data_IF_823523785894
#
_entry.id   IF_823523785894
#
_cell.length_a   1.000
_cell.length_b   1.000
_cell.length_c   1.000
_cell.angle_alpha   90.00
_cell.angle_beta   90.00
_cell.angle_gamma   90.00
#
_symmetry.space_group_name_H-M   'P 1'
#
loop_
_entity.id
_entity.type
_entity.pdbx_description
1 polymer ?
#
# COMPACT_ATOMS: atom_id res chain seq x y z
N UNK A 1 4.48 17.48 27.87
CA UNK A 1 4.17 16.54 27.48
C UNK A 1 3.86 15.98 25.63
N UNK A 2 4.49 15.45 25.17
CA UNK A 2 4.39 15.20 23.50
C UNK A 2 2.87 14.63 23.39
N UNK A 3 2.16 14.90 22.64
CA UNK A 3 0.66 14.58 22.04
C UNK A 3 0.96 13.01 21.86
N UNK A 4 0.28 12.59 21.69
CA UNK A 4 -0.40 11.12 20.68
C UNK A 4 -0.38 11.58 18.91
N UNK A 5 -0.81 12.62 18.99
CA UNK A 5 -0.85 13.28 17.67
C UNK A 5 0.85 14.15 17.02
N UNK A 6 1.52 14.68 18.07
CA UNK A 6 3.09 14.76 17.75
C UNK A 6 4.03 13.41 17.91
N UNK A 7 3.79 12.32 18.45
CA UNK A 7 4.18 11.14 18.49
C UNK A 7 3.77 10.14 16.98
N UNK A 8 2.76 10.49 16.46
CA UNK A 8 2.40 9.82 15.38
C UNK A 8 2.79 10.75 14.18
N UNK A 9 3.38 11.87 14.20
CA UNK A 9 3.68 12.70 13.33
C UNK A 9 5.26 12.42 13.12
N UNK A 10 5.94 12.71 14.17
CA UNK A 10 7.33 12.00 14.23
C UNK A 10 7.93 10.81 13.91
N UNK A 11 7.25 10.11 13.94
CA UNK A 11 7.26 8.42 13.76
C UNK A 11 7.12 8.56 11.83
N UNK A 12 6.02 9.11 11.92
CA UNK A 12 5.96 9.07 9.99
C UNK A 12 7.24 9.87 9.56
N UNK A 13 7.93 10.84 9.85
CA UNK A 13 9.14 11.85 9.66
C UNK A 13 9.93 10.84 9.52
N UNK A 14 10.05 10.52 10.55
CA UNK A 14 11.99 9.31 11.16
C UNK A 14 11.55 8.25 9.89
N UNK A 15 10.32 7.63 9.27
CA UNK A 15 10.51 6.36 8.97
C UNK A 15 9.65 7.00 7.10
N UNK A 16 9.98 8.12 6.94
CA UNK A 16 9.59 8.66 5.70
C UNK A 16 10.30 7.98 4.61
N UNK A 17 11.63 7.34 4.52
CA UNK A 17 12.52 7.16 3.75
C UNK A 17 11.82 5.64 3.23
N UNK A 18 11.72 5.07 4.25
CA UNK A 18 10.99 3.50 4.29
C UNK A 18 9.85 4.05 3.69
N UNK A 19 8.80 4.45 4.32
CA UNK A 19 7.36 4.42 2.98
C UNK A 19 7.44 4.67 1.89
N UNK A 20 8.81 5.86 1.48
CA UNK A 20 8.39 5.73 0.05
C UNK A 20 9.06 5.22 -0.69
N UNK A 21 9.85 4.04 -0.05
CA UNK A 21 10.50 2.98 -0.74
C UNK A 21 9.72 1.86 -1.12
N UNK A 22 8.39 1.88 -0.19
CA UNK A 22 7.33 0.88 -0.37
C UNK A 22 6.31 1.29 -1.47
N UNK A 23 6.05 2.20 -1.31
CA UNK A 23 5.21 3.18 -2.40
C UNK A 23 5.47 2.73 -3.71
N UNK A 24 6.70 3.40 -3.64
CA UNK A 24 7.86 3.12 -5.36
C UNK A 24 7.94 1.18 -5.42
N UNK A 25 7.92 0.28 -4.73
CA UNK A 25 7.88 -0.60 -5.25
C UNK A 25 6.38 -1.09 -5.83
N UNK A 26 5.33 -0.86 -5.27
CA UNK A 26 4.40 -0.83 -5.75
C UNK A 26 3.94 -0.19 -7.15
N UNK A 27 4.35 0.99 -6.93
CA UNK A 27 3.88 1.97 -8.18
C UNK A 27 5.01 1.13 -9.08
N UNK A 28 5.78 0.61 -8.89
CA UNK A 28 6.68 -0.13 -10.30
C UNK A 28 6.49 -1.64 -10.71
N UNK A 29 5.54 -2.20 -9.92
CA UNK A 29 4.59 -3.12 -10.22
C UNK A 29 3.77 -2.85 -11.00
N UNK A 30 3.09 -2.03 -11.00
CA UNK A 30 1.96 -0.83 -12.19
C UNK A 30 1.00 -2.71 -12.31
N UNK A 31 0.20 -2.93 -11.39
CA UNK A 31 -0.68 -4.03 -11.85
C UNK A 31 -2.00 -3.47 -11.51
N UNK A 32 -2.70 -3.97 -12.71
CA UNK A 32 -4.27 -3.33 -12.57
C UNK A 32 -5.29 -3.92 -11.87
N UNK A 33 -6.60 -3.35 -11.52
CA UNK A 33 -7.68 -4.31 -10.75
C UNK A 33 -7.84 -5.62 -11.14
N UNK A 34 -8.07 -6.58 -10.03
CA UNK A 34 -8.10 -8.06 -10.21
C UNK A 34 -6.46 -8.82 -10.27
N UNK A 35 -5.17 -7.63 -10.88
CA UNK A 35 -4.21 -8.32 -11.46
C UNK A 35 -3.00 -8.05 -10.47
N UNK A 36 -3.48 -7.46 -9.30
CA UNK A 36 -2.44 -7.09 -8.37
C UNK A 36 -1.95 -8.41 -7.20
N UNK A 37 -1.63 -9.53 -7.99
CA UNK A 37 -0.81 -10.61 -7.40
C UNK A 37 0.31 -10.70 -6.80
N UNK A 38 1.38 -10.07 -7.55
CA UNK A 38 2.57 -9.12 -6.46
C UNK A 38 2.40 -8.05 -5.31
N UNK A 39 2.14 -7.38 -5.95
CA UNK A 39 1.61 -6.21 -5.08
C UNK A 39 0.52 -6.78 -3.61
N UNK A 40 -0.21 -8.05 -3.99
CA UNK A 40 -0.95 -7.48 -2.71
C UNK A 40 0.25 -8.43 -2.32
N UNK A 41 0.70 -9.72 -2.78
CA UNK A 41 1.24 -10.59 -2.15
C UNK A 41 2.46 -9.76 -1.09
N UNK A 42 3.08 -8.77 -1.38
CA UNK A 42 4.18 -8.06 -1.46
C UNK A 42 3.60 -7.27 -0.11
N UNK A 43 2.19 -6.69 -0.41
CA UNK A 43 1.38 -5.76 0.82
C UNK A 43 1.27 -6.57 1.93
N UNK A 44 0.31 -8.18 2.00
CA UNK A 44 0.74 -8.68 2.75
C UNK A 44 1.66 -9.07 3.89
N UNK A 45 2.08 -9.37 3.23
CA UNK A 45 4.30 -9.51 3.73
C UNK A 45 4.49 -8.75 4.50
N UNK A 46 4.33 -6.90 4.04
CA UNK A 46 4.98 -6.27 4.54
C UNK A 46 4.15 -6.33 6.33
N UNK A 47 2.35 -6.29 6.38
CA UNK A 47 1.75 -6.48 7.19
C UNK A 47 1.70 -7.27 7.78
N UNK A 48 2.06 -8.73 7.98
CA UNK A 48 2.43 -9.69 9.13
C UNK A 48 3.73 -9.53 9.36
N UNK A 49 4.88 -8.49 8.58
CA UNK A 49 6.02 -8.22 9.32
C UNK A 49 5.97 -7.32 10.11
N UNK A 50 4.85 -6.37 9.83
CA UNK A 50 4.74 -5.38 10.70
C UNK A 50 3.68 -5.84 12.44
N UNK A 51 3.34 -7.34 12.38
CA UNK A 51 2.55 -7.72 13.07
C UNK A 51 1.03 -7.87 13.30
N UNK A 52 0.94 -7.40 11.98
CA UNK A 52 -0.07 -7.56 11.63
C UNK A 52 -1.28 -8.90 11.52
N UNK A 53 -2.15 -9.36 11.93
CA UNK A 53 -3.22 -10.85 11.61
C UNK A 53 -3.51 -9.75 9.81
N UNK A 54 -3.50 -10.89 8.91
CA UNK A 54 -4.00 -10.66 7.60
C UNK A 54 -4.99 -11.88 7.28
N UNK A 55 -5.78 -11.52 6.24
CA UNK A 55 -6.83 -12.58 6.11
C UNK A 55 -7.01 -12.26 4.48
N UNK A 56 -6.39 -13.17 3.58
CA UNK A 56 -5.99 -13.02 2.38
C UNK A 56 -7.53 -13.29 1.64
N UNK A 57 -7.90 -12.71 0.13
CA UNK A 57 -9.37 -13.33 -0.04
C UNK A 57 -10.09 -12.38 0.35
N UNK A 58 -10.27 -11.78 1.11
CA UNK A 58 -11.24 -10.96 1.12
C UNK A 58 -12.70 -10.63 0.56
N UNK A 59 -13.69 -11.24 1.17
CA UNK A 59 -15.22 -11.12 0.37
C UNK A 59 -14.92 -12.00 -0.77
N UNK A 60 -13.65 -13.00 -1.02
CA UNK A 60 -13.82 -13.90 -2.28
C UNK A 60 -13.02 -13.30 -3.31
N UNK A 61 -12.58 -11.82 -3.05
CA UNK A 61 -11.62 -11.36 -4.30
C UNK A 61 -9.90 -12.14 -3.95
N UNK A 62 -9.59 -12.66 -4.82
CA UNK A 62 -8.45 -13.38 -4.63
C UNK A 62 -7.38 -12.02 -4.26
N UNK A 63 -7.36 -10.74 -4.72
CA UNK A 63 -6.43 -9.57 -4.35
C UNK A 63 -6.51 -8.99 -3.72
N UNK A 64 -7.93 -8.91 -3.07
CA UNK A 64 -8.46 -8.37 -1.51
C UNK A 64 -7.93 -9.12 -0.47
N UNK A 65 -7.22 -8.11 0.82
CA UNK A 65 -6.77 -8.48 2.00
C UNK A 65 -7.93 -7.33 3.34
N UNK A 66 -7.82 -8.43 4.16
CA UNK A 66 -8.25 -7.31 5.41
C UNK A 66 -7.21 -7.43 6.69
N UNK A 67 -6.70 -6.48 6.99
CA UNK A 67 -5.37 -6.90 7.94
C UNK A 67 -6.15 -6.18 9.79
N UNK A 68 -5.53 -6.60 10.67
CA UNK A 68 -5.78 -6.24 11.81
C UNK A 68 -4.89 -6.19 12.81
N UNK A 69 -5.08 -5.41 13.83
CA UNK A 69 -4.14 -5.29 14.90
C UNK A 69 -4.73 -4.95 15.95
N UNK A 70 -4.35 -5.53 17.26
CA UNK A 70 -5.27 -4.49 18.44
C UNK A 70 -4.27 -4.03 19.58
N UNK A 71 -3.99 -3.04 20.67
CA UNK A 71 -3.34 -2.62 21.52
C UNK A 71 -3.83 -2.38 22.78
N UNK A 72 -5.48 -3.11 23.22
CA UNK A 72 -6.00 -3.04 24.05
C UNK A 72 -7.42 -2.72 23.59
N UNK A 73 -8.08 -2.76 24.81
CA UNK A 73 -9.74 -2.42 24.43
C UNK A 73 -9.88 -0.67 24.06
N UNK A 74 -10.69 -0.56 23.21
CA UNK A 74 -11.43 0.70 22.85
C UNK A 74 -11.64 0.58 21.64
N UNK A 75 -11.94 1.68 20.79
CA UNK A 75 -12.92 1.85 19.50
C UNK A 75 -11.88 1.14 18.58
N UNK A 76 -12.44 0.62 17.26
CA UNK A 76 -11.87 0.30 16.23
C UNK A 76 -12.02 1.30 15.56
N UNK A 77 -10.40 1.84 14.82
CA UNK A 77 -10.26 2.64 13.42
C UNK A 77 -10.03 1.97 12.48
N UNK A 78 -11.06 2.00 10.94
CA UNK A 78 -10.65 1.23 9.94
C UNK A 78 -10.05 3.11 8.98
N UNK A 79 -9.18 2.36 8.49
CA UNK A 79 -8.70 2.51 7.38
C UNK A 79 -8.92 1.70 6.20
N UNK A 80 -9.01 2.31 4.68
CA UNK A 80 -8.63 1.32 3.46
C UNK A 80 -7.68 2.06 2.39
N UNK A 81 -7.07 1.22 1.46
CA UNK A 81 -6.01 1.95 0.48
C UNK A 81 -6.05 1.22 -0.62
N UNK A 82 -6.16 1.65 -1.75
CA UNK A 82 -6.19 1.50 -3.01
C UNK A 82 -4.61 1.10 -3.75
N UNK A 83 -4.55 0.07 -4.27
CA UNK A 83 -2.94 -0.48 -4.62
C UNK A 83 -2.57 -1.19 -5.73
N UNK A 84 -4.07 -0.79 -6.87
CA UNK A 84 -4.09 -0.83 -8.45
C UNK A 84 -3.24 0.03 -9.22
N UNK A 85 -2.90 -0.21 -10.19
CA UNK A 85 -2.68 0.84 -11.27
C UNK A 85 -3.46 1.06 -12.27
N UNK A 86 -4.20 2.11 -12.35
CA UNK A 86 -5.12 2.99 -13.25
C UNK A 86 -4.86 2.56 -14.80
N UNK A 87 -5.63 1.59 -15.44
CA UNK A 87 -5.27 2.10 -17.12
C UNK A 87 -4.60 3.02 -17.65
N UNK A 88 -3.96 2.66 -18.29
CA UNK A 88 -3.85 3.79 -19.65
C UNK A 88 -2.99 5.50 -18.63
N UNK A 89 -2.54 5.43 -17.80
CA UNK A 89 -1.98 6.52 -16.91
C UNK A 89 -0.85 6.04 -16.65
N UNK A 90 -0.05 5.20 -17.44
CA UNK A 90 1.35 4.53 -17.28
C UNK A 90 2.35 6.24 -17.03
N UNK A 91 3.03 6.31 -16.40
CA UNK A 91 3.76 7.67 -16.03
C UNK A 91 5.28 7.58 -15.30
N UNK A 92 5.99 8.06 -15.57
CA UNK A 92 7.42 8.47 -15.07
C UNK A 92 6.82 9.62 -14.02
N UNK A 93 7.88 9.12 -12.62
CA UNK A 93 8.02 10.07 -11.48
C UNK A 93 8.15 11.63 -11.96
N UNK A 94 7.72 12.09 -12.89
CA UNK A 94 7.69 13.80 -13.45
C UNK A 94 7.00 14.79 -13.52
N UNK A 95 6.89 15.44 -13.16
CA UNK A 95 5.53 16.56 -13.04
C UNK A 95 4.74 17.05 -14.50
N UNK A 96 5.41 16.43 -15.68
CA UNK A 96 5.08 16.75 -17.33
C UNK A 96 4.42 15.37 -17.88
N UNK A 97 3.73 15.11 -18.49
CA UNK A 97 3.48 14.31 -19.13
C UNK A 97 4.58 13.54 -19.97
N UNK A 98 5.13 12.02 -19.61
CA UNK A 98 5.94 11.45 -19.71
C UNK A 98 5.60 9.99 -19.28
N UNK A 99 5.04 9.06 -20.48
CA UNK A 99 4.61 7.69 -20.80
C UNK A 99 5.51 6.88 -20.44
N UNK A 100 5.41 6.18 -19.54
CA UNK A 100 7.16 4.88 -19.72
C UNK A 100 6.89 4.03 -20.57
N UNK A 101 8.05 3.94 -21.12
CA UNK A 101 8.29 2.62 -22.08
C UNK A 101 8.35 1.71 -21.59
N UNK A 102 7.86 0.07 -22.18
CA UNK A 102 8.54 -1.10 -22.08
C UNK A 102 6.96 -1.60 -20.68
N UNK A 103 6.04 -0.67 -20.49
CA UNK A 103 5.17 -1.53 -19.65
C UNK A 103 3.77 -1.65 -20.58
N UNK A 104 3.02 -3.01 -19.69
CA UNK A 104 1.97 -3.46 -21.08
C UNK A 104 1.43 -1.84 -21.10
N UNK A 105 0.58 -2.02 -22.15
CA UNK A 105 -0.36 -1.17 -22.93
C UNK A 105 -1.51 -1.07 -21.93
N UNK A 106 -2.05 -1.68 -21.11
CA UNK A 106 -2.99 -2.00 -20.18
C UNK A 106 -2.40 -1.42 -18.27
N UNK A 107 -1.16 -1.30 -18.25
CA UNK A 107 -0.39 -0.26 -17.04
C UNK A 107 -0.96 1.00 -17.53
#
# INVERSE_FOLDING_TARGET
MTSAKDRAFRWVDENHGQWSRWNSHIWNLAETAWREYRSGAWYVAKLREEGFEVEEGSGGMPTAFSASWSNGPGPTIMAYAEYDAVPGNCQDAVPWRAPRKGLSRFA
#
